data_IF_905416299549
#
_entry.id   IF_905416299549
#
_cell.length_a   1.000
_cell.length_b   1.000
_cell.length_c   1.000
_cell.angle_alpha   90.00
_cell.angle_beta   90.00
_cell.angle_gamma   90.00
#
_symmetry.space_group_name_H-M   'P 1'
#
loop_
_entity.id
_entity.type
_entity.pdbx_description
1 polymer ?
#
# COMPACT_ATOMS: atom_id res chain seq x y z
N UNK A 1 0.33 27.05 17.80
CA UNK A 1 0.71 27.10 16.44
C UNK A 1 -0.84 26.57 15.86
N UNK A 2 -1.55 27.86 15.50
CA UNK A 2 -2.82 27.49 14.47
C UNK A 2 -2.41 27.72 13.52
N UNK A 3 -2.88 26.42 12.76
CA UNK A 3 -2.15 26.08 11.43
C UNK A 3 -3.58 25.97 10.50
N UNK A 4 -3.01 28.03 9.58
CA UNK A 4 -4.24 28.13 8.74
C UNK A 4 -4.55 27.10 7.72
N UNK A 5 -5.61 27.23 7.53
CA UNK A 5 -6.39 26.12 6.37
C UNK A 5 -5.80 26.98 4.82
N UNK A 6 -5.68 26.38 4.52
CA UNK A 6 -5.22 27.02 2.95
C UNK A 6 -6.27 25.91 1.60
N UNK A 7 -6.99 25.95 1.09
CA UNK A 7 -7.55 25.37 0.04
C UNK A 7 -6.70 25.40 -1.64
N UNK A 8 -6.04 25.82 -1.68
CA UNK A 8 -5.55 26.15 -2.83
C UNK A 8 -4.02 24.64 -2.67
N UNK A 9 -4.01 24.57 -1.76
CA UNK A 9 -2.66 23.50 -1.65
C UNK A 9 -3.75 21.95 -1.93
N UNK A 10 -4.80 21.93 -2.08
CA UNK A 10 -5.58 20.67 -2.34
C UNK A 10 -5.65 20.76 -3.71
N UNK A 11 -5.77 19.24 -4.12
CA UNK A 11 -6.03 18.98 -5.30
C UNK A 11 -8.13 18.66 -5.22
N UNK A 12 -7.94 18.84 -6.94
CA UNK A 12 -9.63 19.29 -6.92
C UNK A 12 -10.36 17.94 -6.13
N UNK A 13 -9.88 16.57 -5.96
CA UNK A 13 -10.65 15.57 -5.97
C UNK A 13 -10.52 15.34 -3.73
N UNK A 14 -9.45 16.39 -3.48
CA UNK A 14 -9.24 16.46 -1.95
C UNK A 14 -10.20 17.89 -1.39
N UNK A 15 -10.63 18.59 -2.72
CA UNK A 15 -12.01 19.61 -2.51
C UNK A 15 -13.36 18.77 -2.18
N UNK A 16 -13.72 18.15 -3.27
CA UNK A 16 -14.74 17.38 -3.42
C UNK A 16 -14.98 16.67 -2.35
N UNK A 17 -14.18 15.48 -1.95
CA UNK A 17 -14.33 14.98 -0.77
C UNK A 17 -13.84 15.67 0.56
N UNK A 18 -13.62 16.76 0.88
CA UNK A 18 -13.71 17.83 1.78
C UNK A 18 -14.83 18.37 1.99
N UNK A 19 -15.71 18.69 0.80
CA UNK A 19 -16.71 19.39 0.91
C UNK A 19 -17.78 18.48 1.13
N UNK A 20 -17.68 17.16 1.02
CA UNK A 20 -18.70 16.39 1.26
C UNK A 20 -18.85 15.80 2.76
N UNK A 21 -18.00 15.74 2.84
CA UNK A 21 -17.31 15.49 4.74
C UNK A 21 -17.72 16.58 5.63
N UNK A 22 -17.56 17.80 5.17
CA UNK A 22 -17.87 18.75 6.05
C UNK A 22 -19.70 18.78 5.91
N UNK A 23 -20.04 18.45 4.98
CA UNK A 23 -21.60 18.31 4.78
C UNK A 23 -22.06 17.26 5.07
N UNK A 24 -22.03 16.09 5.73
CA UNK A 24 -22.11 15.15 6.11
C UNK A 24 -21.52 15.31 7.67
N UNK A 25 -21.28 15.82 8.11
CA UNK A 25 -20.66 16.43 9.45
C UNK A 25 -21.61 17.35 9.98
N UNK A 26 -22.20 18.25 9.38
CA UNK A 26 -23.25 19.39 10.08
C UNK A 26 -22.13 20.72 10.09
N UNK A 27 -21.35 20.61 9.38
CA UNK A 27 -19.85 21.89 8.96
C UNK A 27 -20.36 22.31 7.96
N UNK A 28 -21.61 22.82 7.00
CA UNK A 28 -21.72 22.50 6.10
C UNK A 28 -21.90 24.09 5.91
N UNK A 29 -22.06 25.21 6.53
CA UNK A 29 -22.05 26.37 6.56
C UNK A 29 -20.77 26.89 7.70
N UNK A 30 -19.97 25.98 8.07
CA UNK A 30 -18.08 26.55 8.69
C UNK A 30 -17.50 27.17 7.27
N UNK A 31 -16.58 28.66 8.02
CA UNK A 31 -16.20 29.12 7.01
C UNK A 31 -15.24 27.86 6.19
N UNK A 32 -14.86 27.20 6.74
CA UNK A 32 -13.87 25.91 6.03
C UNK A 32 -14.77 25.59 4.80
N UNK A 33 -16.00 25.33 5.05
CA UNK A 33 -16.82 24.93 4.08
C UNK A 33 -16.99 26.24 3.07
N UNK A 34 -17.52 27.07 3.56
CA UNK A 34 -17.28 28.33 2.29
C UNK A 34 -16.12 28.34 1.78
N UNK A 35 -14.60 28.16 1.97
CA UNK A 35 -13.60 28.63 1.09
C UNK A 35 -13.09 27.12 0.38
N UNK A 36 -13.86 26.08 0.27
CA UNK A 36 -13.90 25.04 -0.14
C UNK A 36 -14.71 25.08 -1.22
N UNK A 37 -15.62 25.31 -1.00
CA UNK A 37 -17.00 25.59 -2.30
C UNK A 37 -16.11 27.17 -3.35
N UNK A 38 -15.63 28.12 -2.45
CA UNK A 38 -14.88 28.98 -3.38
C UNK A 38 -13.94 28.58 -4.30
N UNK A 39 -13.17 27.44 -3.57
CA UNK A 39 -12.08 26.81 -4.60
C UNK A 39 -12.57 26.24 -5.61
N UNK A 40 -13.69 25.53 -5.47
CA UNK A 40 -13.99 24.52 -6.37
C UNK A 40 -14.81 25.06 -7.54
N UNK A 41 -15.40 26.23 -6.94
CA UNK A 41 -16.40 27.03 -8.09
C UNK A 41 -15.84 27.93 -9.21
N UNK A 42 -13.80 28.21 -8.58
CA UNK A 42 -13.28 28.54 -9.62
C UNK A 42 -12.19 27.68 -10.53
N UNK A 43 -12.34 26.67 -9.92
CA UNK A 43 -11.10 25.44 -10.73
C UNK A 43 -12.38 24.25 -11.88
N UNK A 44 -13.70 24.80 -11.69
CA UNK A 44 -14.15 24.30 -12.74
C UNK A 44 -14.68 24.69 -13.92
N UNK A 45 -14.41 24.45 -15.29
CA UNK A 45 -14.29 24.65 -16.49
C UNK A 45 -16.20 24.34 -16.91
N UNK A 46 -16.70 25.34 -17.34
CA UNK A 46 -18.13 25.09 -17.44
C UNK A 46 -18.91 24.18 -18.52
N UNK A 47 -17.89 22.92 -18.62
CA UNK A 47 -18.23 22.14 -19.76
C UNK A 47 -18.51 20.70 -19.05
N UNK A 48 -18.24 20.34 -17.87
CA UNK A 48 -17.86 18.68 -17.51
C UNK A 48 -18.90 18.45 -16.75
N UNK A 49 -20.16 18.24 -17.63
CA UNK A 49 -21.06 17.64 -17.03
C UNK A 49 -21.06 15.77 -17.59
N UNK A 50 -20.36 15.35 -17.12
CA UNK A 50 -20.81 13.32 -17.18
C UNK A 50 -20.54 12.71 -16.20
N UNK A 51 -21.16 11.64 -15.85
CA UNK A 51 -20.55 11.06 -14.47
C UNK A 51 -20.05 9.40 -15.64
N UNK A 52 -18.93 9.55 -14.91
CA UNK A 52 -17.76 8.26 -14.89
C UNK A 52 -17.66 7.18 -13.85
N UNK A 53 -18.30 6.21 -13.83
CA UNK A 53 -17.99 5.67 -12.93
C UNK A 53 -17.45 5.03 -11.11
N UNK A 54 -19.19 5.17 -10.48
CA UNK A 54 -19.71 5.09 -9.24
C UNK A 54 -18.81 3.88 -8.28
N UNK A 55 -18.09 3.52 -9.04
CA UNK A 55 -16.85 1.67 -8.36
C UNK A 55 -15.91 2.42 -7.86
N UNK A 56 -15.33 3.44 -8.61
CA UNK A 56 -13.75 3.84 -8.48
C UNK A 56 -13.73 5.29 -7.78
N UNK A 57 -14.92 6.09 -7.66
CA UNK A 57 -14.77 7.00 -6.50
C UNK A 57 -15.58 6.18 -5.42
N UNK A 58 -15.98 5.39 -5.48
CA UNK A 58 -16.29 4.71 -3.74
C UNK A 58 -15.31 3.82 -3.46
N UNK A 59 -14.40 3.45 -3.82
CA UNK A 59 -12.57 3.07 -3.40
C UNK A 59 -11.79 4.30 -3.28
N UNK A 60 -11.83 4.85 -3.94
CA UNK A 60 -11.05 6.58 -3.84
C UNK A 60 -11.91 7.04 -2.35
N UNK A 61 -13.25 7.41 -2.22
CA UNK A 61 -13.89 8.04 -0.98
C UNK A 61 -13.36 6.79 0.09
N UNK A 62 -13.53 5.75 -0.14
CA UNK A 62 -12.86 4.68 1.03
C UNK A 62 -11.85 5.04 1.48
N UNK A 63 -10.60 5.33 0.60
CA UNK A 63 -9.59 5.49 1.05
C UNK A 63 -8.68 6.95 1.63
N UNK A 64 -10.10 7.68 1.02
CA UNK A 64 -9.57 9.06 1.60
C UNK A 64 -10.19 9.34 3.15
N UNK A 65 -11.05 8.53 3.44
CA UNK A 65 -11.94 8.85 4.84
C UNK A 65 -10.47 8.10 5.58
N UNK A 66 -9.94 6.86 5.69
CA UNK A 66 -9.29 6.49 5.91
C UNK A 66 -8.06 7.58 6.21
N UNK A 67 -7.43 7.68 4.87
CA UNK A 67 -6.06 8.78 5.08
C UNK A 67 -6.48 9.97 6.84
N UNK A 68 -7.52 10.52 6.21
CA UNK A 68 -8.17 11.58 7.51
C UNK A 68 -8.30 10.84 8.64
N UNK A 69 -8.96 9.99 8.91
CA UNK A 69 -8.86 9.60 10.35
C UNK A 69 -7.55 8.78 10.79
N UNK A 70 -6.75 8.41 10.50
CA UNK A 70 -4.91 8.31 10.59
C UNK A 70 -4.38 9.54 10.74
N UNK A 71 -4.44 10.97 10.03
CA UNK A 71 -3.57 12.18 10.80
C UNK A 71 -4.43 12.24 11.83
N UNK A 72 -5.31 12.16 12.29
CA UNK A 72 -6.23 12.29 13.22
C UNK A 72 -5.05 11.47 14.39
N UNK A 73 -5.41 10.21 14.24
CA UNK A 73 -4.98 8.99 15.03
C UNK A 73 -2.98 9.38 15.31
N UNK A 74 -2.50 10.22 14.09
CA UNK A 74 -1.09 10.40 14.30
C UNK A 74 -0.95 11.80 15.54
N UNK A 75 -2.07 12.70 15.17
CA UNK A 75 -1.86 14.10 16.31
C UNK A 75 -1.81 13.43 17.40
N UNK A 76 -3.05 12.66 17.86
CA UNK A 76 -3.20 11.88 18.94
C UNK A 76 -2.00 10.91 19.58
N UNK A 77 -1.51 10.39 18.59
CA UNK A 77 -0.18 9.34 18.98
C UNK A 77 1.00 10.61 19.46
N UNK A 78 1.19 11.34 18.80
CA UNK A 78 2.13 12.55 19.00
C UNK A 78 2.11 12.84 20.29
N UNK A 79 0.75 13.01 21.11
CA UNK A 79 0.42 13.31 22.36
C UNK A 79 0.98 12.43 23.63
N UNK A 80 1.19 11.24 23.15
CA UNK A 80 1.22 10.30 23.63
C UNK A 80 2.34 9.90 23.74
N UNK A 81 3.60 10.78 23.42
CA UNK A 81 4.84 10.43 23.08
C UNK A 81 5.33 10.24 25.04
N UNK A 82 6.43 9.51 25.75
CA UNK A 82 6.42 9.74 26.78
C UNK A 82 5.62 9.05 27.89
N UNK A 83 4.12 9.12 27.82
CA UNK A 83 3.14 8.80 28.71
C UNK A 83 2.57 7.62 28.82
N UNK A 84 2.81 6.87 30.13
CA UNK A 84 2.22 5.43 29.99
C UNK A 84 0.71 5.47 30.59
N UNK A 85 -0.11 5.44 30.18
CA UNK A 85 -1.61 5.41 30.97
C UNK A 85 -2.62 5.08 29.42
N UNK A 86 -3.39 4.21 29.96
CA UNK A 86 -4.20 3.50 29.84
C UNK A 86 -4.83 3.69 27.81
N UNK A 87 -5.73 5.15 27.94
CA UNK A 87 -5.62 5.78 26.94
C UNK A 87 -4.80 5.80 25.75
N UNK A 88 -3.76 5.93 26.37
CA UNK A 88 -2.44 6.01 25.18
C UNK A 88 -1.98 4.48 24.54
N UNK A 89 -2.16 3.60 25.63
CA UNK A 89 -1.91 2.47 25.41
C UNK A 89 -3.25 2.32 23.86
N UNK A 90 -4.59 2.44 24.51
CA UNK A 90 -5.61 2.28 23.31
C UNK A 90 -5.62 3.45 21.96
N UNK A 91 -4.61 4.15 22.25
CA UNK A 91 -4.56 4.52 21.22
C UNK A 91 -3.53 4.24 20.63
N UNK A 92 -2.66 3.94 20.61
CA UNK A 92 -1.60 3.21 20.25
C UNK A 92 -2.01 1.74 19.08
N UNK A 93 -3.02 1.24 19.88
CA UNK A 93 -3.53 -0.09 19.64
C UNK A 93 -4.67 0.28 18.63
N UNK A 94 -5.51 1.11 18.41
CA UNK A 94 -5.88 1.98 17.20
C UNK A 94 -5.54 2.27 16.42
N UNK A 95 -4.29 3.23 16.43
CA UNK A 95 -3.00 2.94 15.46
C UNK A 95 -2.68 2.07 14.76
N UNK A 96 -2.01 1.40 15.37
CA UNK A 96 -1.49 -0.20 15.02
C UNK A 96 -2.77 -0.67 14.02
N UNK A 97 -4.43 -0.96 14.47
CA UNK A 97 -5.12 -1.35 13.85
C UNK A 97 -5.18 -0.69 12.12
N UNK A 98 -5.37 0.52 12.51
CA UNK A 98 -5.38 1.29 11.17
C UNK A 98 -4.15 1.93 10.68
N UNK A 99 -2.68 1.08 10.78
CA UNK A 99 -1.68 1.56 9.86
C UNK A 99 -1.52 0.16 9.18
N UNK A 100 -2.34 -0.95 9.70
CA UNK A 100 -2.15 -2.06 8.95
C UNK A 100 -3.30 -2.18 7.80
N UNK A 101 -4.43 -1.17 7.80
CA UNK A 101 -5.16 -1.67 6.71
C UNK A 101 -4.64 -0.42 5.12
N UNK A 102 -3.38 0.66 5.73
CA UNK A 102 -2.95 1.12 4.76
C UNK A 102 -2.30 0.05 3.56
N UNK A 103 -1.89 -1.14 4.14
CA UNK A 103 -1.06 -1.84 2.99
C UNK A 103 -2.08 -2.49 2.05
N UNK A 104 -2.30 -1.85 0.87
CA UNK A 104 -2.80 -2.71 -0.06
C UNK A 104 -2.10 -3.42 -0.96
N UNK A 105 -2.81 -4.57 -0.80
CA UNK A 105 -2.13 -5.86 -1.62
C UNK A 105 -2.19 -5.41 -3.59
N UNK A 106 -2.79 -4.58 -3.86
CA UNK A 106 -2.61 -4.18 -5.49
C UNK A 106 -1.64 -2.80 -5.63
N UNK A 107 -1.35 -2.46 -4.77
CA UNK A 107 -0.12 -1.00 -4.69
C UNK A 107 1.18 -2.15 -4.29
N UNK A 108 1.37 -2.97 -3.59
CA UNK A 108 2.28 -3.70 -3.33
C UNK A 108 2.63 -4.52 -4.69
N UNK A 109 1.77 -5.23 -5.43
CA UNK A 109 1.86 -5.40 -6.44
C UNK A 109 2.60 -4.81 -7.67
N UNK A 110 2.15 -3.57 -7.36
CA UNK A 110 2.57 -2.82 -8.95
C UNK A 110 4.00 -1.99 -8.33
N UNK A 111 4.31 -1.82 -7.05
CA UNK A 111 5.60 -1.85 -6.42
C UNK A 111 6.81 -2.86 -6.63
N UNK A 112 6.55 -4.57 -6.72
CA UNK A 112 6.99 -5.46 -6.87
C UNK A 112 7.26 -5.16 -8.54
N UNK A 113 6.26 -5.07 -9.20
CA UNK A 113 6.44 -4.93 -10.87
C UNK A 113 6.93 -3.67 -10.98
N UNK A 114 7.39 -2.77 -10.66
CA UNK A 114 8.02 -1.89 -11.04
C UNK A 114 9.46 -1.78 -10.92
N UNK A 115 9.94 -2.46 -9.84
CA UNK A 115 11.07 -3.14 -9.40
C UNK A 115 11.50 -4.41 -10.37
N UNK A 116 10.90 -5.02 -10.65
CA UNK A 116 10.66 -6.07 -11.85
C UNK A 116 10.82 -5.79 -13.38
N UNK A 117 10.58 -4.72 -13.66
CA UNK A 117 10.27 -3.98 -14.90
C UNK A 117 11.65 -3.66 -15.14
N UNK A 118 12.37 -3.22 -14.60
CA UNK A 118 13.69 -2.28 -14.10
C UNK A 118 15.10 -3.48 -13.94
N UNK A 119 14.31 -4.74 -13.81
CA UNK A 119 15.27 -6.29 -13.21
C UNK A 119 16.04 -5.74 -12.11
N UNK A 120 15.75 -5.46 -11.20
CA UNK A 120 15.84 -5.08 -9.51
C UNK A 120 15.25 -5.93 -8.74
N UNK A 121 15.68 -6.18 -7.84
CA UNK A 121 15.31 -7.01 -6.38
C UNK A 121 14.99 -5.37 -5.24
N UNK A 122 14.30 -6.26 -4.30
CA UNK A 122 13.72 -5.21 -3.21
C UNK A 122 13.88 -6.59 -2.15
N UNK A 123 14.12 -5.82 -1.29
CA UNK A 123 14.34 -5.99 0.47
C UNK A 123 12.56 -5.78 1.13
N UNK A 124 11.87 -6.19 1.96
CA UNK A 124 11.04 -6.04 3.03
C UNK A 124 11.02 -4.70 3.74
N UNK A 125 11.80 -4.25 3.63
CA UNK A 125 12.89 -2.47 4.40
C UNK A 125 11.64 -1.40 3.04
N UNK A 126 12.32 -1.73 1.88
CA UNK A 126 11.76 -0.94 0.82
C UNK A 126 10.33 -0.86 0.36
N UNK A 127 9.56 -2.08 0.86
CA UNK A 127 8.22 -2.30 1.01
C UNK A 127 7.35 -1.29 2.18
N UNK A 128 8.27 -1.80 3.28
CA UNK A 128 7.76 -0.88 4.07
C UNK A 128 8.02 0.95 4.59
N UNK A 129 9.13 1.33 3.87
CA UNK A 129 9.73 2.22 3.46
C UNK A 129 8.37 3.40 2.43
N UNK A 130 8.29 2.70 1.66
CA UNK A 130 7.25 2.88 0.17
C UNK A 130 6.17 3.66 1.18
N UNK A 131 5.23 2.49 2.39
CA UNK A 131 4.18 3.44 2.84
C UNK A 131 4.52 3.89 4.20
N UNK A 132 5.62 4.48 4.56
CA UNK A 132 6.03 5.10 5.66
C UNK A 132 6.16 4.33 6.91
N UNK A 133 6.07 3.07 6.86
CA UNK A 133 5.84 2.58 8.00
C UNK A 133 6.99 1.92 8.88
N UNK A 134 6.98 1.22 9.69
CA UNK A 134 7.98 0.83 10.73
C UNK A 134 8.16 -0.65 10.87
N UNK A 135 9.58 -1.05 10.12
CA UNK A 135 9.75 -2.27 10.01
C UNK A 135 9.31 -3.68 10.80
N UNK A 136 9.83 -2.87 12.32
CA UNK A 136 9.38 -3.42 13.31
C UNK A 136 8.22 -4.17 13.25
N UNK A 137 6.78 -3.04 13.38
CA UNK A 137 5.35 -3.26 13.61
C UNK A 137 4.80 -3.91 12.85
N UNK A 138 5.18 -3.78 11.41
CA UNK A 138 4.76 -4.69 10.28
C UNK A 138 5.16 -6.18 9.80
N UNK A 139 6.49 -6.54 10.31
CA UNK A 139 6.99 -7.83 9.43
C UNK A 139 6.00 -8.46 9.57
N UNK A 140 5.28 -9.06 10.75
CA UNK A 140 4.42 -10.53 10.39
C UNK A 140 3.24 -10.53 9.50
N UNK A 141 2.77 -8.96 9.43
CA UNK A 141 1.17 -9.16 8.97
C UNK A 141 1.72 -8.37 7.41
N UNK A 142 2.56 -8.19 6.86
CA UNK A 142 3.31 -8.23 5.40
C UNK A 142 3.95 -9.38 5.32
N UNK A 143 3.92 -10.01 5.75
CA UNK A 143 4.90 -11.62 5.63
C UNK A 143 3.58 -12.34 5.18
N UNK A 144 2.75 -12.25 5.79
CA UNK A 144 1.35 -13.01 5.33
C UNK A 144 0.41 -12.19 4.55
N UNK A 145 0.55 -10.94 4.24
CA UNK A 145 0.05 -10.55 2.72
C UNK A 145 0.90 -10.74 1.74
N UNK A 146 2.05 -10.96 2.01
CA UNK A 146 3.06 -11.58 0.80
C UNK A 146 3.02 -12.63 0.37
N UNK A 147 2.42 -13.63 1.14
CA UNK A 147 2.66 -14.85 1.05
C UNK A 147 0.74 -14.96 -0.13
N UNK A 148 -0.35 -14.28 0.58
CA UNK A 148 -1.70 -14.15 0.38
C UNK A 148 -1.52 -13.57 -1.66
N UNK A 149 -0.46 -12.18 -1.67
CA UNK A 149 -0.54 -12.09 -2.80
C UNK A 149 0.34 -13.07 -3.96
N UNK A 150 0.87 -13.99 -3.39
CA UNK A 150 2.29 -14.83 -4.11
C UNK A 150 0.90 -16.01 -4.70
N UNK A 151 0.51 -16.16 -3.67
CA UNK A 151 -0.92 -17.45 -4.31
C UNK A 151 -1.72 -16.87 -4.74
N UNK A 152 -2.25 -15.54 -4.81
CA UNK A 152 -3.43 -15.37 -6.22
C UNK A 152 -2.80 -14.99 -7.06
N UNK A 153 -1.21 -14.34 -7.17
CA UNK A 153 -0.95 -14.45 -8.55
C UNK A 153 -1.03 -15.98 -9.15
N UNK A 154 0.16 -16.66 -8.69
CA UNK A 154 0.61 -17.82 -8.62
C UNK A 154 -1.17 -18.57 -9.69
N UNK A 155 -1.87 -18.50 -8.99
CA UNK A 155 -3.31 -18.94 -9.42
C UNK A 155 -3.86 -18.42 -11.21
N UNK A 156 -4.01 -16.93 -10.95
CA UNK A 156 -4.01 -16.29 -12.08
C UNK A 156 -3.16 -16.27 -13.22
N UNK A 157 -1.74 -16.23 -13.12
CA UNK A 157 -0.67 -16.19 -14.45
C UNK A 157 0.37 -17.22 -13.85
N UNK A 158 0.31 -17.90 -12.94
CA UNK A 158 1.82 -18.78 -12.47
C UNK A 158 2.57 -17.90 -12.11
N UNK A 159 2.71 -16.34 -11.93
CA UNK A 159 3.62 -15.71 -11.23
C UNK A 159 4.28 -15.95 -9.81
N UNK A 160 5.29 -15.80 -9.71
CA UNK A 160 5.75 -15.63 -7.85
C UNK A 160 6.45 -14.52 -7.85
N UNK A 161 5.82 -13.09 -7.38
CA UNK A 161 5.92 -11.84 -7.18
C UNK A 161 7.07 -11.38 -6.18
N UNK A 162 6.70 -12.65 -5.26
CA UNK A 162 7.79 -12.47 -3.79
C UNK A 162 9.54 -13.24 -4.39
N UNK A 163 9.51 -13.65 -5.27
CA UNK A 163 10.52 -14.05 -5.60
C UNK A 163 11.95 -13.24 -5.84
N UNK A 164 11.76 -11.79 -6.28
CA UNK A 164 12.09 -10.71 -6.00
C UNK A 164 12.09 -10.40 -5.10
N UNK A 165 11.68 -10.47 -3.94
CA UNK A 165 11.75 -9.87 -2.66
C UNK A 165 13.01 -10.45 -1.85
N UNK A 166 14.44 -9.86 -1.64
CA UNK A 166 15.63 -10.81 -1.08
C UNK A 166 15.71 -10.07 0.20
N UNK A 167 16.27 -10.76 1.29
CA UNK A 167 17.34 -10.18 2.64
C UNK A 167 18.16 -9.19 1.84
N UNK A 168 17.83 -7.78 3.05
CA UNK A 168 18.40 -6.78 2.46
C UNK A 168 20.22 -6.48 2.18
N UNK A 169 21.00 -7.56 2.74
CA UNK A 169 22.20 -7.69 2.09
C UNK A 169 22.14 -8.17 0.71
N UNK A 170 21.42 -8.97 -0.11
CA UNK A 170 21.47 -9.45 -0.96
C UNK A 170 20.88 -8.54 -2.37
N UNK A 171 19.84 -7.47 -1.82
CA UNK A 171 19.39 -6.70 -2.79
C UNK A 171 19.80 -6.67 -4.25
N UNK A 172 21.71 -6.55 -3.88
CA UNK A 172 22.55 -6.07 -5.53
C UNK A 172 22.56 -7.99 -6.17
N UNK A 173 22.31 -9.29 -5.40
CA UNK A 173 22.82 -10.27 -5.81
C UNK A 173 21.96 -11.65 -6.78
N UNK A 174 20.32 -11.17 -5.78
CA UNK A 174 19.33 -11.47 -5.91
C UNK A 174 19.30 -12.32 -4.94
N UNK A 175 20.09 -12.67 -4.24
CA UNK A 175 20.49 -13.99 -3.04
C UNK A 175 19.37 -14.72 -1.92
N UNK A 176 19.37 -15.62 -2.14
CA UNK A 176 17.78 -16.27 -1.40
C UNK A 176 18.92 -16.87 -0.05
N UNK A 177 18.20 -16.58 1.30
CA UNK A 177 19.25 -17.36 2.13
C UNK A 177 18.49 -19.04 2.42
N UNK A 178 19.05 -19.88 3.05
CA UNK A 178 18.60 -21.53 3.28
C UNK A 178 17.16 -21.77 3.89
N UNK A 179 16.97 -20.37 4.83
CA UNK A 179 15.17 -20.73 5.26
C UNK A 179 14.21 -19.70 4.16
N UNK A 180 14.45 -19.18 3.45
CA UNK A 180 14.16 -18.57 2.72
C UNK A 180 13.24 -19.15 1.37
N UNK A 181 14.61 -20.36 0.94
CA UNK A 181 14.99 -20.98 0.16
C UNK A 181 13.73 -22.30 0.12
N UNK A 182 13.86 -23.41 1.48
CA UNK A 182 13.02 -23.83 2.21
C UNK A 182 11.02 -23.50 2.08
N UNK A 183 11.25 -22.42 3.01
CA UNK A 183 9.74 -21.54 2.79
C UNK A 183 9.34 -21.42 0.97
N UNK A 184 10.13 -20.80 0.26
CA UNK A 184 9.54 -20.73 -0.81
C UNK A 184 9.21 -22.34 -1.33
N UNK A 185 10.28 -23.65 -1.43
CA UNK A 185 9.56 -24.74 -1.54
C UNK A 185 8.46 -25.63 -1.23
N UNK A 186 8.11 -25.40 0.37
CA UNK A 186 7.31 -25.97 1.14
C UNK A 186 5.66 -25.09 0.53
N UNK A 187 6.01 -23.49 0.30
CA UNK A 187 4.97 -23.11 -0.68
C UNK A 187 4.51 -23.78 -2.44
N UNK A 188 5.50 -24.10 -3.19
CA UNK A 188 5.37 -25.09 -4.12
C UNK A 188 4.64 -25.91 -3.75
N UNK A 189 5.08 -27.20 -3.41
CA UNK A 189 4.72 -27.90 -2.69
C UNK A 189 3.10 -28.16 -2.29
N UNK A 190 2.97 -26.81 -1.54
CA UNK A 190 1.28 -26.66 -1.61
C UNK A 190 0.19 -25.95 -2.05
N UNK A 191 0.93 -25.58 -3.25
CA UNK A 191 0.62 -24.96 -4.80
C UNK A 191 0.81 -25.93 -6.42
N UNK A 192 1.07 -27.57 -5.55
CA UNK A 192 1.38 -28.43 -6.57
C UNK A 192 1.65 -28.04 -7.91
N UNK A 193 2.44 -27.56 -7.80
CA UNK A 193 3.45 -26.75 -9.03
C UNK A 193 4.11 -27.79 -9.98
N UNK A 194 3.87 -27.53 -11.37
CA UNK A 194 4.00 -29.04 -12.19
C UNK A 194 6.11 -28.82 -12.24
N UNK A 195 6.68 -27.83 -11.84
CA UNK A 195 8.21 -27.84 -11.90
C UNK A 195 8.64 -28.65 -10.37
N UNK A 196 9.11 -29.44 -10.79
CA UNK A 196 9.61 -30.29 -9.76
C UNK A 196 11.00 -29.82 -9.53
N UNK A 197 12.17 -28.94 -10.15
CA UNK A 197 13.41 -28.50 -8.97
C UNK A 197 12.64 -27.91 -8.01
N UNK A 198 14.14 -28.01 -7.32
CA UNK A 198 13.73 -27.43 -6.08
C UNK A 198 14.84 -26.66 -5.54
N UNK A 199 15.10 -25.55 -4.66
CA UNK A 199 16.85 -24.69 -4.14
C UNK A 199 17.00 -23.59 -5.09
N UNK A 200 17.80 -23.57 -4.91
CA UNK A 200 18.30 -22.29 -5.31
C UNK A 200 18.12 -21.88 -7.01
N UNK A 201 17.89 -23.25 -7.76
CA UNK A 201 18.23 -23.05 -9.14
C UNK A 201 16.57 -22.51 -9.97
N UNK A 202 15.75 -23.02 -8.75
CA UNK A 202 14.04 -22.88 -9.04
C UNK A 202 14.00 -21.51 -9.00
N UNK A 203 14.41 -21.25 -7.81
CA UNK A 203 14.17 -20.02 -7.79
C UNK A 203 14.85 -18.41 -8.68
N UNK A 204 16.37 -18.92 -8.95
CA UNK A 204 16.94 -17.96 -10.28
C UNK A 204 15.61 -18.09 -11.26
N UNK A 205 15.21 -19.88 -11.34
CA UNK A 205 14.13 -19.49 -12.98
C UNK A 205 12.82 -18.78 -12.59
N UNK A 206 12.22 -18.72 -11.19
CA UNK A 206 11.02 -17.87 -10.70
C UNK A 206 11.53 -16.30 -11.20
N UNK A 207 12.67 -16.06 -10.43
CA UNK A 207 13.16 -14.77 -10.68
C UNK A 207 13.09 -13.84 -11.57
N UNK A 208 13.77 -14.65 -13.05
CA UNK A 208 14.08 -14.58 -14.27
C UNK A 208 12.50 -14.33 -14.98
N UNK A 209 11.39 -15.17 -14.06
CA UNK A 209 10.18 -15.47 -15.03
C UNK A 209 9.51 -14.02 -14.81
N UNK A 210 9.68 -13.50 -13.20
CA UNK A 210 9.03 -12.45 -12.97
C UNK A 210 9.40 -11.32 -13.49
N UNK A 211 10.60 -11.09 -14.36
CA UNK A 211 11.76 -10.06 -14.58
C UNK A 211 10.77 -9.91 -16.14
N UNK A 212 11.00 -11.25 -16.70
CA UNK A 212 10.03 -10.89 -17.79
C UNK A 212 9.02 -10.86 -17.70
N UNK A 213 7.96 -11.41 -17.10
CA UNK A 213 6.30 -11.03 -17.05
C UNK A 213 6.51 -9.49 -16.67
N UNK A 214 6.75 -8.99 -15.81
CA UNK A 214 6.82 -7.34 -16.03
C UNK A 214 7.19 -6.68 -16.88
N UNK A 215 8.39 -7.17 -17.49
CA UNK A 215 8.32 -6.66 -18.92
C UNK A 215 7.57 -6.69 -20.07
N UNK A 216 6.56 -7.50 -19.97
CA UNK A 216 5.80 -7.94 -20.88
C UNK A 216 6.61 -8.69 -22.09
N UNK A 217 7.60 -9.41 -21.77
CA UNK A 217 8.07 -10.48 -22.54
C UNK A 217 7.47 -12.19 -22.10
N UNK A 218 7.42 -12.39 -23.27
CA UNK A 218 6.45 -13.93 -23.00
C UNK A 218 7.82 -14.79 -22.22
N UNK A 219 7.02 -15.15 -20.97
CA UNK A 219 8.07 -15.90 -20.25
C UNK A 219 8.31 -17.37 -20.62
N UNK A 220 8.83 -17.59 -21.26
CA UNK A 220 9.61 -19.10 -22.29
C UNK A 220 10.01 -19.58 -20.85
#
# INVERSE_FOLDING_TARGET
>A
MTFAFDPRKLSDDQLLNLSRWLADNGQGDSEKARLVRIELAHRRPASARRPANTTRAAIDASSAAALLSLAVLRERLAECEGKDSPECDEIRDEFQRSDHSRINPDEILELIRSYAKLGKYLCYKDITDHYGLRFDRVRHPLAKLLDEICEEQYRKNGIFPTSIIVPKPSVASGQMTSDIIKGFDDLFDRLNTPDQSRGESRIRNEQQRMFSWARGEAAE
#
